data_IF_574183597365
#
_entry.id   IF_574183597365
#
_cell.length_a   1.000
_cell.length_b   1.000
_cell.length_c   1.000
_cell.angle_alpha   90.00
_cell.angle_beta   90.00
_cell.angle_gamma   90.00
#
_symmetry.space_group_name_H-M   'P 1'
#
loop_
_entity.id
_entity.type
_entity.pdbx_description
1 polymer ?
#
# COMPACT_ATOMS: atom_id res chain seq x y z
N UNK A 1 35.99 -1.17 -10.33
CA UNK A 1 35.39 -0.11 -10.79
C UNK A 1 34.13 0.38 -9.88
N UNK A 2 33.88 1.06 -9.56
CA UNK A 2 32.96 2.31 -8.27
C UNK A 2 31.50 1.80 -8.77
N UNK A 3 30.84 1.20 -8.45
CA UNK A 3 29.40 1.12 -8.70
C UNK A 3 28.79 2.30 -7.74
N UNK A 4 28.13 3.23 -8.21
CA UNK A 4 27.23 4.11 -7.46
C UNK A 4 25.75 4.32 -7.59
N UNK A 5 24.83 3.85 -6.61
CA UNK A 5 23.95 3.53 -6.72
C UNK A 5 23.05 4.78 -5.84
N UNK A 6 21.67 5.34 -6.45
CA UNK A 6 20.94 6.17 -5.49
C UNK A 6 19.81 4.93 -5.00
N UNK A 7 19.02 5.63 -3.84
CA UNK A 7 18.28 5.14 -3.07
C UNK A 7 17.26 6.14 -2.71
N UNK A 8 15.54 6.25 -3.20
CA UNK A 8 14.81 6.98 -2.54
C UNK A 8 13.61 6.26 -2.15
N UNK A 9 12.88 6.44 -1.48
CA UNK A 9 11.99 5.65 -0.56
C UNK A 9 10.61 6.67 -1.04
N UNK A 10 9.49 7.23 -1.68
CA UNK A 10 8.31 7.82 -1.70
C UNK A 10 7.08 7.30 -2.09
N UNK A 11 5.65 8.40 -1.36
CA UNK A 11 4.43 8.43 -1.24
C UNK A 11 4.76 7.76 0.13
N UNK A 12 3.55 7.09 0.43
CA UNK A 12 3.00 6.82 2.18
C UNK A 12 3.76 5.64 2.42
N UNK A 13 4.47 5.75 3.74
CA UNK A 13 5.16 4.74 4.35
C UNK A 13 5.11 3.50 4.26
N UNK A 14 5.77 2.71 4.93
CA UNK A 14 4.84 0.99 5.48
C UNK A 14 6.45 0.62 6.26
N UNK A 15 6.03 -0.35 6.90
CA UNK A 15 6.89 -0.71 8.15
C UNK A 15 8.21 -1.50 7.48
N UNK A 16 8.49 -1.39 6.20
CA UNK A 16 9.12 -2.75 5.71
C UNK A 16 10.11 -2.27 4.63
N UNK A 17 9.87 -0.62 4.40
CA UNK A 17 11.13 0.20 3.71
C UNK A 17 12.50 0.15 3.92
N UNK A 18 13.24 0.04 5.35
CA UNK A 18 14.37 0.06 5.79
C UNK A 18 14.74 -1.16 5.62
N UNK A 19 14.19 -2.45 5.92
CA UNK A 19 14.17 -3.73 5.64
C UNK A 19 15.10 -4.14 4.19
N UNK A 20 13.90 -3.57 3.51
CA UNK A 20 13.95 -3.58 1.94
C UNK A 20 15.25 -2.92 1.38
N UNK A 21 15.86 -2.04 1.41
CA UNK A 21 16.97 -1.12 1.50
C UNK A 21 18.16 -1.10 1.90
N UNK A 22 17.66 -2.19 2.99
CA UNK A 22 18.94 -3.36 3.94
C UNK A 22 19.61 -4.12 3.11
N UNK A 23 18.59 -5.00 2.29
CA UNK A 23 18.68 -5.81 1.57
C UNK A 23 19.23 -5.49 -0.11
N UNK A 24 19.04 -4.20 -0.65
CA UNK A 24 20.10 -4.43 -2.01
C UNK A 24 21.34 -3.57 -1.06
N UNK A 25 21.30 -3.57 0.16
CA UNK A 25 22.88 -2.61 -0.17
C UNK A 25 23.92 -3.65 0.38
N UNK A 26 23.03 -4.74 1.13
CA UNK A 26 23.84 -5.60 1.99
C UNK A 26 24.60 -6.56 1.10
N UNK A 27 23.56 -6.71 0.19
CA UNK A 27 23.77 -8.05 -1.08
C UNK A 27 24.90 -7.23 -2.07
N UNK A 28 24.67 -5.59 -1.96
CA UNK A 28 25.92 -5.53 -3.22
C UNK A 28 27.28 -5.05 -2.65
N UNK A 29 27.32 -4.70 -1.24
CA UNK A 29 28.34 -4.61 -0.81
C UNK A 29 28.83 -6.10 -0.45
N UNK A 30 28.60 -7.14 -0.58
CA UNK A 30 29.02 -8.48 -0.60
C UNK A 30 29.75 -8.88 -1.78
N UNK A 31 29.06 -8.44 -2.58
CA UNK A 31 29.44 -9.02 -4.31
C UNK A 31 30.34 -7.88 -5.08
N UNK A 32 30.59 -6.08 -4.43
CA UNK A 32 31.77 -6.07 -5.15
C UNK A 32 32.12 -4.75 -4.11
N UNK A 33 33.38 -4.50 -3.94
CA UNK A 33 34.24 -3.84 -3.62
C UNK A 33 34.43 -2.53 -3.08
N UNK A 34 34.54 -1.48 -3.93
CA UNK A 34 33.76 -0.21 -4.21
C UNK A 34 32.09 0.20 -4.48
N UNK A 35 31.22 0.22 -3.73
CA UNK A 35 30.52 0.85 -3.59
C UNK A 35 30.05 2.20 -3.10
N UNK A 36 29.40 3.16 -3.65
CA UNK A 36 28.69 4.37 -3.42
C UNK A 36 27.27 4.12 -3.24
N UNK A 37 26.83 4.33 -2.18
CA UNK A 37 25.33 4.43 -2.12
C UNK A 37 25.30 6.31 -1.76
N UNK A 38 24.06 6.88 -2.94
CA UNK A 38 23.50 7.70 -1.97
C UNK A 38 21.99 7.95 -1.96
N UNK A 39 21.58 8.21 -0.58
CA UNK A 39 20.05 8.13 -0.44
C UNK A 39 19.35 9.52 -0.74
N UNK A 40 18.49 9.69 -1.33
CA UNK A 40 18.06 10.73 -1.24
C UNK A 40 17.01 10.96 -0.09
N UNK A 41 16.72 12.72 0.54
CA UNK A 41 16.05 12.91 1.13
C UNK A 41 15.02 12.89 1.07
N UNK A 42 13.76 12.69 1.64
CA UNK A 42 12.54 13.28 1.26
C UNK A 42 11.66 12.57 -0.40
N UNK A 43 12.64 11.47 -0.75
CA UNK A 43 12.08 10.57 -1.83
C UNK A 43 12.21 11.40 -3.06
N UNK A 44 11.54 12.11 -4.00
CA UNK A 44 11.52 12.57 -5.49
C UNK A 44 12.06 14.23 -4.90
N UNK A 45 11.56 13.92 -3.75
CA UNK A 45 11.95 16.11 -3.70
C UNK A 45 13.41 16.04 -3.41
N UNK A 46 13.83 15.85 -2.61
CA UNK A 46 15.68 14.85 -2.71
C UNK A 46 15.96 15.04 -4.16
N UNK A 47 15.59 14.49 -4.92
CA UNK A 47 16.34 13.70 -6.19
C UNK A 47 15.96 14.97 -6.95
N UNK A 48 14.77 15.92 -7.09
CA UNK A 48 14.62 17.20 -7.35
C UNK A 48 15.31 18.51 -7.47
N UNK A 49 15.73 18.49 -5.50
CA UNK A 49 16.43 19.92 -4.99
C UNK A 49 17.78 19.13 -5.07
N UNK A 50 18.32 18.28 -4.98
CA UNK A 50 19.84 17.96 -5.12
C UNK A 50 20.04 17.56 -3.34
N UNK A 51 19.23 16.83 -2.94
CA UNK A 51 19.41 17.12 -1.29
C UNK A 51 19.74 15.39 -0.82
N UNK A 52 20.39 15.21 -0.74
CA UNK A 52 21.05 13.34 -0.24
C UNK A 52 22.36 13.53 0.85
N UNK A 53 22.65 11.94 1.14
CA UNK A 53 23.32 11.78 1.94
C UNK A 53 24.38 10.51 1.04
N UNK A 54 25.68 10.54 1.57
CA UNK A 54 26.62 9.23 1.59
C UNK A 54 26.45 8.74 2.52
N UNK A 55 25.78 7.71 2.05
CA UNK A 55 25.98 6.06 3.17
C UNK A 55 26.49 5.49 2.75
N UNK A 56 26.86 4.29 4.14
CA UNK A 56 28.03 3.40 4.24
C UNK A 56 26.85 2.10 4.09
N UNK A 57 27.96 1.12 4.33
CA UNK A 57 26.93 -0.41 4.92
C UNK A 57 26.58 -0.21 6.40
N UNK A 58 27.40 0.71 7.23
CA UNK A 58 26.90 0.51 8.53
C UNK A 58 25.38 1.41 8.61
N UNK A 59 25.35 1.93 7.90
CA UNK A 59 24.17 2.80 7.94
C UNK A 59 22.72 1.96 7.57
N UNK A 60 22.70 1.03 6.90
CA UNK A 60 22.26 -0.37 7.09
C UNK A 60 22.19 -1.57 7.89
N UNK A 61 23.01 -1.42 9.00
CA UNK A 61 23.29 -2.52 10.14
C UNK A 61 22.19 -1.73 11.25
N UNK A 62 21.62 -3.09 11.76
CA UNK A 62 20.11 -2.76 12.82
C UNK A 62 18.99 -1.86 12.45
N UNK A 63 19.11 -1.97 11.07
CA UNK A 63 17.52 -1.28 10.20
C UNK A 63 16.48 -2.61 10.02
N UNK A 64 16.87 -3.67 10.48
CA UNK A 64 16.00 -4.87 9.51
C UNK A 64 14.60 -4.93 10.36
N UNK A 65 14.72 -4.24 11.18
CA UNK A 65 13.21 -4.15 12.59
C UNK A 65 12.61 -2.93 12.29
N UNK A 66 13.95 -1.84 12.34
CA UNK A 66 13.05 -0.46 12.59
C UNK A 66 11.82 -0.65 11.25
N UNK A 67 10.54 0.57 11.72
CA UNK A 67 9.68 0.01 10.54
C UNK A 67 9.97 2.29 10.36
N UNK A 68 9.27 2.15 9.32
CA UNK A 68 9.28 3.86 8.00
C UNK A 68 10.56 3.67 7.51
N UNK A 69 10.54 5.23 6.97
CA UNK A 69 12.34 4.98 6.25
C UNK A 69 13.37 5.74 6.58
N UNK A 70 14.31 5.69 7.05
CA UNK A 70 15.89 6.41 7.33
C UNK A 70 15.65 7.50 6.55
N UNK A 71 15.43 7.56 5.20
CA UNK A 71 15.26 8.52 3.88
C UNK A 71 14.11 9.51 4.10
N UNK A 72 13.22 9.14 4.94
CA UNK A 72 12.38 10.13 5.21
C UNK A 72 11.22 10.11 3.70
N UNK A 73 10.17 10.33 3.29
CA UNK A 73 9.61 10.36 2.20
C UNK A 73 8.39 11.32 1.99
N UNK A 74 8.23 11.81 1.08
CA UNK A 74 7.06 12.94 0.46
C UNK A 74 6.16 12.62 -0.32
N UNK A 75 4.98 13.02 -0.80
CA UNK A 75 4.07 12.73 -1.52
C UNK A 75 4.53 13.68 -3.33
N UNK A 76 4.74 13.36 -4.12
CA UNK A 76 5.01 14.05 -5.26
C UNK A 76 3.81 13.25 -6.01
N UNK A 77 3.24 14.47 -6.52
CA UNK A 77 1.71 13.32 -7.10
C UNK A 77 2.21 13.51 -8.90
N UNK A 78 1.99 12.21 -9.56
CA UNK A 78 2.48 11.95 -10.92
C UNK A 78 2.39 13.16 -11.99
N UNK A 79 1.06 13.26 -11.91
CA UNK A 79 0.31 14.47 -12.38
C UNK A 79 0.77 15.97 -12.68
N UNK A 80 1.64 15.89 -11.44
CA UNK A 80 2.34 17.60 -11.40
C UNK A 80 3.63 16.58 -11.80
N UNK A 81 4.53 16.19 -11.96
CA UNK A 81 5.52 15.80 -12.36
C UNK A 81 6.29 16.39 -13.50
N UNK A 82 5.67 16.76 -14.57
CA UNK A 82 5.66 17.07 -15.83
C UNK A 82 5.33 19.25 -15.62
N UNK A 83 4.81 19.51 -14.41
CA UNK A 83 4.71 20.97 -14.32
C UNK A 83 5.69 21.47 -13.14
N UNK A 84 6.18 22.72 -13.78
CA UNK A 84 7.60 23.52 -13.13
C UNK A 84 6.71 23.34 -11.97
N UNK A 85 7.78 23.65 -11.41
CA UNK A 85 8.03 24.21 -9.90
C UNK A 85 7.25 25.57 -9.96
N UNK A 86 6.92 26.03 -8.60
CA UNK A 86 6.54 27.63 -8.79
C UNK A 86 7.62 28.87 -9.07
N UNK A 87 9.09 28.42 -8.92
CA UNK A 87 10.43 29.13 -9.32
C UNK A 87 10.49 28.55 -10.93
N UNK A 88 9.72 27.46 -11.72
CA UNK A 88 10.07 27.53 -13.14
C UNK A 88 10.67 26.68 -12.77
N UNK A 89 11.14 25.91 -12.17
CA UNK A 89 12.54 24.13 -12.38
C UNK A 89 11.51 23.30 -13.39
N UNK A 90 12.01 23.17 -14.20
CA UNK A 90 11.51 21.13 -14.78
C UNK A 90 11.97 20.32 -13.36
N UNK A 91 11.01 19.63 -12.60
CA UNK A 91 11.54 18.73 -11.97
C UNK A 91 12.17 17.58 -12.73
N UNK A 92 11.48 16.73 -13.75
CA UNK A 92 12.24 16.11 -14.58
C UNK A 92 13.63 16.52 -15.01
N UNK A 93 13.93 17.49 -15.62
CA UNK A 93 15.41 17.88 -16.00
C UNK A 93 16.09 18.07 -14.52
N UNK A 94 15.73 17.95 -13.65
CA UNK A 94 16.43 18.59 -12.31
C UNK A 94 16.73 17.40 -12.04
N UNK A 95 15.91 16.25 -11.82
CA UNK A 95 16.55 14.60 -10.96
C UNK A 95 17.12 14.04 -11.71
N UNK A 96 17.53 14.45 -13.57
CA UNK A 96 18.39 14.08 -14.33
C UNK A 96 19.75 14.58 -14.25
N UNK A 97 19.38 15.72 -13.93
CA UNK A 97 20.56 16.85 -14.19
C UNK A 97 21.66 16.17 -12.53
N UNK A 98 20.12 15.84 -11.12
CA UNK A 98 21.20 15.54 -10.27
C UNK A 98 21.96 13.63 -10.49
N UNK A 99 21.38 12.63 -11.19
CA UNK A 99 21.36 11.51 -11.63
C UNK A 99 23.06 11.23 -12.49
N UNK A 100 23.20 12.65 -13.32
CA UNK A 100 24.45 11.93 -13.99
C UNK A 100 25.32 13.37 -13.26
N UNK A 101 25.12 14.03 -12.61
CA UNK A 101 26.03 15.09 -11.93
C UNK A 101 27.01 13.66 -10.80
N UNK A 102 26.08 12.85 -10.06
CA UNK A 102 26.52 12.04 -9.20
C UNK A 102 26.77 10.69 -10.09
N UNK A 103 26.89 10.81 -11.59
CA UNK A 103 27.83 9.38 -11.87
C UNK A 103 26.85 8.24 -11.96
N UNK A 104 25.96 8.07 -11.52
CA UNK A 104 24.75 6.85 -10.81
C UNK A 104 24.91 5.88 -11.62
N UNK A 105 24.89 4.51 -11.91
CA UNK A 105 25.08 3.91 -12.29
C UNK A 105 23.59 3.32 -12.58
N UNK A 106 22.47 3.43 -11.18
CA UNK A 106 21.03 3.34 -11.04
C UNK A 106 20.73 3.62 -10.09
N UNK A 107 19.22 3.97 -10.34
CA UNK A 107 18.42 4.58 -8.77
C UNK A 107 17.69 3.55 -8.70
N UNK A 108 17.58 3.23 -8.07
CA UNK A 108 16.34 1.98 -6.76
C UNK A 108 15.73 3.10 -5.94
N UNK A 109 14.49 2.85 -6.70
CA UNK A 109 13.11 3.48 -6.33
C UNK A 109 12.14 2.26 -5.42
N UNK A 110 11.51 2.79 -4.08
CA UNK A 110 10.94 1.85 -3.32
C UNK A 110 9.77 2.83 -3.33
N UNK A 111 8.54 2.62 -3.54
CA UNK A 111 7.14 2.92 -3.59
C UNK A 111 5.89 2.56 -4.40
N UNK A 112 4.88 3.03 -3.75
CA UNK A 112 3.58 2.67 -4.70
C UNK A 112 3.60 3.14 -5.74
N UNK A 113 2.07 2.60 -6.39
CA UNK A 113 1.60 3.09 -7.81
C UNK A 113 1.72 4.43 -8.43
N UNK A 114 1.58 5.46 -7.62
CA UNK A 114 2.20 7.11 -8.44
C UNK A 114 3.39 7.10 -8.54
N UNK A 115 4.40 6.64 -7.52
CA UNK A 115 6.59 6.42 -7.50
C UNK A 115 6.36 5.51 -8.85
N UNK A 116 5.65 4.31 -8.94
CA UNK A 116 5.83 3.87 -10.10
C UNK A 116 5.90 3.81 -11.40
N UNK A 117 4.62 5.11 -11.74
CA UNK A 117 4.81 6.00 -13.10
C UNK A 117 5.68 6.94 -12.75
N UNK A 118 6.27 7.73 -11.79
CA UNK A 118 7.25 8.75 -12.18
C UNK A 118 9.15 7.36 -12.36
N UNK A 119 8.43 6.66 -12.07
CA UNK A 119 9.72 5.71 -12.33
C UNK A 119 10.01 5.26 -13.75
N UNK A 120 8.73 4.73 -14.12
CA UNK A 120 9.03 4.50 -15.69
C UNK A 120 9.21 5.91 -16.27
N UNK A 121 8.73 7.06 -16.16
CA UNK A 121 8.55 8.33 -16.48
C UNK A 121 10.11 8.41 -16.99
N UNK A 122 11.12 8.45 -15.64
CA UNK A 122 12.69 8.81 -15.85
C UNK A 122 13.25 7.35 -16.79
N UNK A 123 12.78 6.30 -16.74
CA UNK A 123 13.26 5.05 -17.40
C UNK A 123 12.92 5.44 -18.69
N UNK A 124 11.71 6.21 -19.12
CA UNK A 124 11.50 6.44 -20.53
C UNK A 124 12.33 7.61 -21.33
N UNK A 125 13.36 8.28 -20.27
CA UNK A 125 13.93 9.53 -20.26
C UNK A 125 15.56 9.02 -20.21
N UNK A 126 15.83 7.95 -20.01
CA UNK A 126 16.87 7.08 -20.45
C UNK A 126 17.59 6.82 -18.98
N UNK A 127 17.26 6.78 -17.64
CA UNK A 127 17.96 6.39 -16.58
C UNK A 127 17.52 5.04 -16.40
N UNK A 128 18.84 4.53 -15.58
CA UNK A 128 18.89 3.56 -15.48
C UNK A 128 17.89 3.09 -13.61
N UNK A 129 16.75 2.71 -13.92
CA UNK A 129 15.87 2.38 -12.90
C UNK A 129 15.20 1.41 -12.32
N UNK A 130 15.62 0.71 -11.10
CA UNK A 130 15.06 -0.41 -10.51
C UNK A 130 13.76 0.28 -9.55
N UNK A 131 12.69 -0.54 -9.63
CA UNK A 131 11.19 -0.32 -9.01
C UNK A 131 11.23 -1.67 -8.07
N UNK A 132 11.04 -0.74 -6.61
CA UNK A 132 10.95 -1.98 -5.86
C UNK A 132 8.75 -1.87 -5.31
N UNK A 133 8.48 -2.60 -5.18
CA UNK A 133 6.93 -2.14 -4.99
C UNK A 133 6.64 -2.26 -3.31
N UNK A 134 6.86 -1.35 -3.07
CA UNK A 134 6.20 -1.07 -1.63
C UNK A 134 4.87 -0.03 -1.67
N UNK A 135 3.68 -1.02 -0.82
CA UNK A 135 2.63 -0.65 -0.45
C UNK A 135 2.11 -1.47 0.74
N UNK A 136 1.36 -0.63 1.33
CA UNK A 136 0.29 -1.62 2.43
C UNK A 136 -1.11 -1.90 2.11
N UNK A 137 -1.47 -1.36 0.45
CA UNK A 137 -2.79 -1.78 -0.05
C UNK A 137 -2.49 -3.07 -1.07
N UNK A 138 -1.15 -3.48 -1.55
CA UNK A 138 -0.84 -4.82 -1.87
C UNK A 138 -1.78 -4.24 -3.98
N UNK A 139 -1.47 -3.01 -4.48
CA UNK A 139 -2.18 -2.49 -5.59
C UNK A 139 -1.47 -2.43 -6.33
N UNK A 140 -0.05 -3.10 -6.38
CA UNK A 140 1.21 -3.03 -7.60
C UNK A 140 0.63 -3.90 -8.61
N UNK A 141 0.06 -4.18 -10.08
CA UNK A 141 0.41 -5.05 -10.70
C UNK A 141 1.50 -5.53 -11.39
N UNK A 142 1.35 -6.77 -11.40
CA UNK A 142 3.00 -7.26 -12.05
C UNK A 142 4.04 -8.12 -10.26
N UNK A 143 3.00 -8.29 -9.55
CA UNK A 143 3.71 -8.39 -8.31
C UNK A 143 2.39 -9.39 -7.72
N UNK A 144 2.86 -10.87 -7.10
CA UNK A 144 1.37 -11.17 -6.09
C UNK A 144 1.40 -10.27 -4.75
N UNK A 145 2.66 -10.43 -4.34
CA UNK A 145 2.92 -9.45 -2.94
C UNK A 145 3.60 -8.05 -2.82
N UNK A 146 3.26 -7.19 -2.34
CA UNK A 146 3.98 -5.91 -1.94
C UNK A 146 4.61 -5.71 -0.75
N UNK A 147 5.74 -5.41 -0.52
CA UNK A 147 6.41 -4.95 0.78
C UNK A 147 6.24 -4.51 2.22
N UNK A 148 5.24 -4.79 2.99
CA UNK A 148 4.54 -4.09 3.95
C UNK A 148 3.25 -4.18 4.07
N UNK A 149 2.41 -4.75 3.03
CA UNK A 149 1.01 -5.70 2.76
C UNK A 149 0.75 -6.28 4.82
N UNK A 150 1.42 -7.65 4.58
CA UNK A 150 1.91 -8.22 5.65
C UNK A 150 1.59 -8.02 7.18
N UNK A 151 2.44 -6.80 7.14
CA UNK A 151 2.79 -6.15 8.33
C UNK A 151 1.52 -5.11 8.71
N UNK A 152 0.46 -4.71 7.68
CA UNK A 152 -0.60 -4.13 8.38
C UNK A 152 -1.24 -4.38 8.05
N UNK A 153 -1.43 -5.88 7.53
CA UNK A 153 -2.78 -7.12 7.87
C UNK A 153 -2.64 -7.56 9.02
N UNK A 154 -1.45 -7.79 9.85
CA UNK A 154 -1.35 -7.92 11.12
C UNK A 154 -1.89 -6.88 12.11
N UNK A 155 -1.74 -5.53 11.64
CA UNK A 155 -2.26 -4.59 12.54
C UNK A 155 -3.91 -4.42 12.12
N UNK A 156 -4.13 -4.32 11.19
CA UNK A 156 -5.30 -4.47 10.61
C UNK A 156 -6.44 -5.45 11.87
N UNK A 157 -5.48 -7.17 11.76
CA UNK A 157 -6.12 -8.18 12.30
C UNK A 157 -6.32 -8.01 13.77
N UNK A 158 -5.30 -7.57 14.31
CA UNK A 158 -4.80 -7.55 15.81
C UNK A 158 -6.28 -5.97 16.35
N UNK A 159 -6.57 -5.24 15.64
CA UNK A 159 -7.37 -3.90 15.48
C UNK A 159 -9.03 -5.00 15.79
N UNK A 160 -9.15 -5.69 14.74
CA UNK A 160 -10.41 -6.77 15.08
C UNK A 160 -10.60 -7.39 16.17
N UNK A 161 -9.55 -8.04 16.18
CA UNK A 161 -9.48 -9.03 17.55
C UNK A 161 -9.46 -8.50 18.85
N UNK A 162 -9.12 -7.21 18.75
CA UNK A 162 -9.46 -5.93 19.85
C UNK A 162 -10.87 -5.78 20.49
N UNK A 163 -11.57 -5.60 19.30
CA UNK A 163 -12.69 -5.51 18.92
C UNK A 163 -13.83 -6.81 19.53
N UNK A 164 -13.41 -7.65 18.69
CA UNK A 164 -14.28 -9.09 19.15
C UNK A 164 -14.63 -9.49 20.80
N UNK A 165 -14.04 -8.76 21.69
CA UNK A 165 -13.38 -8.67 23.02
C UNK A 165 -14.51 -7.99 23.56
N UNK A 166 -14.23 -6.76 23.34
CA UNK A 166 -15.41 -5.77 23.73
C UNK A 166 -17.17 -6.19 22.89
N UNK A 167 -17.03 -6.59 21.78
CA UNK A 167 -17.98 -6.88 21.08
C UNK A 167 -18.91 -7.69 21.82
N UNK A 168 -18.17 -8.88 22.06
CA UNK A 168 -18.87 -10.13 22.55
C UNK A 168 -19.50 -9.37 24.09
N UNK A 169 -19.01 -8.25 24.72
CA UNK A 169 -19.73 -7.92 26.10
C UNK A 169 -21.00 -7.23 26.00
N UNK A 170 -20.85 -6.59 24.94
CA UNK A 170 -21.95 -5.64 24.44
C UNK A 170 -23.06 -5.79 23.56
N UNK A 171 -22.89 -6.77 22.75
CA UNK A 171 -23.68 -7.53 21.82
C UNK A 171 -24.37 -6.41 20.93
N UNK A 172 -23.57 -5.83 20.16
CA UNK A 172 -23.75 -4.58 19.32
C UNK A 172 -22.94 -4.97 17.91
N UNK A 173 -23.08 -3.74 16.99
CA UNK A 173 -22.86 -3.64 15.87
C UNK A 173 -21.56 -3.21 15.74
N UNK A 174 -20.41 -3.84 15.30
CA UNK A 174 -19.11 -3.30 15.34
C UNK A 174 -18.31 -3.15 14.03
N UNK A 175 -17.83 -1.58 13.49
CA UNK A 175 -17.56 -1.51 11.83
C UNK A 175 -15.99 -0.72 12.77
N UNK A 176 -14.61 -1.47 12.02
CA UNK A 176 -13.29 -1.32 11.73
C UNK A 176 -12.97 -1.06 10.40
N UNK A 177 -12.84 0.28 9.92
CA UNK A 177 -12.76 0.88 9.13
C UNK A 177 -11.12 0.88 9.03
N UNK A 178 -10.47 -0.16 7.62
CA UNK A 178 -9.13 -0.64 7.34
C UNK A 178 -8.90 -0.06 6.09
N UNK A 179 -8.11 0.39 5.94
CA UNK A 179 -6.89 0.98 4.89
C UNK A 179 -6.76 0.30 3.45
N UNK A 180 -6.07 0.86 2.48
CA UNK A 180 -6.29 0.16 1.19
C UNK A 180 -6.53 1.15 -0.33
N UNK A 181 -6.78 2.25 -0.02
CA UNK A 181 -7.03 3.26 -0.87
C UNK A 181 -8.14 3.05 -1.89
N UNK A 182 -7.82 2.81 -3.14
CA UNK A 182 -8.83 2.15 -4.20
C UNK A 182 -9.17 0.39 -4.19
N UNK A 183 -8.27 -0.36 -3.18
CA UNK A 183 -8.56 -1.95 -3.71
C UNK A 183 -8.62 -2.11 -1.87
N UNK A 184 -9.70 -3.55 -2.02
CA UNK A 184 -10.18 -4.04 -0.89
C UNK A 184 -9.29 -5.17 -0.45
N UNK A 185 -7.81 -5.75 -0.86
CA UNK A 185 -6.91 -6.43 -0.84
C UNK A 185 -6.52 -6.46 1.06
N UNK A 186 -6.55 -5.54 1.46
CA UNK A 186 -5.88 -5.29 3.21
C UNK A 186 -6.84 -5.86 4.09
N UNK A 187 -8.47 -4.53 3.84
CA UNK A 187 -9.41 -5.35 4.31
C UNK A 187 -10.34 -6.31 4.10
N UNK A 188 -10.35 -7.49 3.12
CA UNK A 188 -10.40 -8.98 2.82
C UNK A 188 -9.47 -9.35 3.90
N UNK A 189 -8.01 -9.33 3.43
CA UNK A 189 -6.94 -10.26 4.49
C UNK A 189 -7.33 -9.99 5.92
N UNK A 190 -7.39 -8.79 6.19
CA UNK A 190 -7.62 -8.67 7.58
C UNK A 190 -9.23 -8.88 8.49
N UNK A 191 -9.75 -8.72 7.15
CA UNK A 191 -11.75 -9.44 7.97
C UNK A 191 -11.45 -11.11 8.00
N UNK A 192 -10.83 -11.68 6.96
CA UNK A 192 -11.15 -13.22 7.46
C UNK A 192 -10.37 -13.17 7.95
N UNK A 193 -9.03 -13.16 8.94
CA UNK A 193 -8.05 -13.60 9.23
C UNK A 193 -8.50 -12.78 11.17
N UNK A 194 -9.01 -11.39 11.41
CA UNK A 194 -9.87 -11.20 12.22
C UNK A 194 -11.46 -12.04 12.58
N UNK A 195 -11.65 -12.79 11.68
CA UNK A 195 -13.46 -13.12 11.81
C UNK A 195 -14.03 -12.52 11.44
N UNK A 196 -14.15 -11.40 10.93
CA UNK A 196 -15.10 -10.30 10.69
C UNK A 196 -16.87 -11.26 10.09
N UNK A 197 -17.56 -10.83 10.38
CA UNK A 197 -19.11 -11.22 9.71
C UNK A 197 -19.68 -10.99 8.67
N UNK A 198 -19.35 -9.40 8.46
CA UNK A 198 -19.17 -8.63 6.82
C UNK A 198 -18.13 -8.14 6.37
N UNK A 199 -17.56 -8.19 5.21
CA UNK A 199 -16.58 -7.32 4.30
C UNK A 199 -17.06 -6.65 3.19
N UNK A 200 -16.41 -5.37 3.65
CA UNK A 200 -16.73 -4.23 2.11
C UNK A 200 -16.02 -4.17 2.18
N UNK A 201 -15.43 -4.32 0.71
CA UNK A 201 -14.54 -3.39 -0.43
C UNK A 201 -15.19 -2.95 -1.73
N UNK A 202 -14.24 -1.80 -2.10
CA UNK A 202 -14.63 -1.26 -3.26
C UNK A 202 -14.82 -2.21 -5.03
N UNK A 203 -14.10 -3.38 -5.03
CA UNK A 203 -14.14 -4.29 -5.71
C UNK A 203 -15.49 -4.85 -5.99
N UNK A 204 -16.74 -5.08 -4.84
CA UNK A 204 -17.80 -5.88 -4.88
C UNK A 204 -18.62 -4.35 -3.93
N UNK A 205 -19.37 -3.64 -4.87
CA UNK A 205 -20.29 -2.95 -4.18
C UNK A 205 -21.45 -3.50 -3.51
N UNK A 206 -21.52 -2.37 -1.88
CA UNK A 206 -22.53 -3.09 -1.02
C UNK A 206 -23.75 -2.54 -1.52
N UNK A 207 -24.50 -3.00 -0.96
CA UNK A 207 -26.17 -2.89 -0.89
C UNK A 207 -26.44 -2.70 0.73
N UNK A 208 -27.01 -1.68 1.02
CA UNK A 208 -27.14 -1.14 2.46
C UNK A 208 -28.14 -2.51 3.20
N UNK A 209 -29.28 -2.64 2.36
CA UNK A 209 -30.54 -3.78 2.96
C UNK A 209 -29.57 -5.24 2.88
N UNK A 210 -29.15 -5.33 1.92
CA UNK A 210 -28.29 -6.75 2.10
C UNK A 210 -27.24 -6.30 3.46
N UNK A 211 -26.57 -5.76 3.76
CA UNK A 211 -25.79 -5.86 4.86
C UNK A 211 -26.86 -6.30 6.08
N UNK A 212 -28.11 -5.40 6.39
CA UNK A 212 -28.59 -5.22 7.24
C UNK A 212 -29.86 -6.78 7.51
N UNK A 213 -29.89 -7.01 6.28
CA UNK A 213 -30.97 -9.09 6.32
C UNK A 213 -29.63 -9.56 6.83
N UNK A 214 -27.83 -9.59 6.33
CA UNK A 214 -26.97 -10.29 6.89
C UNK A 214 -26.87 -10.06 8.64
N UNK A 215 -26.73 -8.82 9.22
CA UNK A 215 -27.00 -8.53 10.59
C UNK A 215 -28.65 -9.10 10.81
N UNK A 216 -29.59 -8.91 10.28
CA UNK A 216 -30.66 -10.00 11.02
C UNK A 216 -30.58 -10.95 11.02
N UNK A 217 -30.28 -11.99 10.27
CA UNK A 217 -30.36 -13.33 10.17
C UNK A 217 -29.30 -13.80 11.12
N UNK A 218 -28.04 -12.83 11.47
CA UNK A 218 -27.81 -13.31 12.71
C UNK A 218 -27.85 -13.27 13.85
N UNK A 219 -28.53 -12.08 14.60
CA UNK A 219 -29.66 -11.52 15.22
C UNK A 219 -30.76 -12.72 15.30
N UNK A 220 -30.91 -13.31 14.46
CA UNK A 220 -32.14 -14.55 14.14
C UNK A 220 -31.69 -15.91 14.49
N UNK A 221 -29.87 -15.92 14.40
CA UNK A 221 -29.79 -17.23 14.23
C UNK A 221 -28.51 -17.49 16.44
N UNK A 222 -29.61 -16.05 17.23
CA UNK A 222 -28.60 -16.18 18.60
C UNK A 222 -27.42 -14.88 18.74
N UNK A 223 -26.74 -15.21 17.53
CA UNK A 223 -25.38 -14.03 17.37
C UNK A 223 -25.61 -12.80 18.03
N UNK A 224 -25.02 -12.53 19.22
CA UNK A 224 -25.21 -11.48 19.99
C UNK A 224 -24.52 -10.02 19.46
N UNK A 225 -23.55 -10.05 18.62
CA UNK A 225 -22.79 -9.20 17.85
C UNK A 225 -22.49 -9.17 16.56
N UNK A 226 -22.40 -8.26 15.57
CA UNK A 226 -21.29 -8.31 14.39
C UNK A 226 -20.48 -7.34 14.27
N UNK A 227 -19.50 -8.10 13.58
CA UNK A 227 -18.04 -7.21 12.89
C UNK A 227 -18.10 -7.26 11.46
N UNK A 228 -18.23 -5.43 11.33
CA UNK A 228 -17.71 -5.24 9.95
C UNK A 228 -16.39 -4.96 9.53
N UNK A 229 -15.87 -5.41 8.75
CA UNK A 229 -14.70 -5.00 8.09
C UNK A 229 -14.91 -4.14 6.88
N UNK A 230 -14.79 -2.45 6.93
CA UNK A 230 -14.92 -1.91 6.01
C UNK A 230 -13.82 -1.22 5.15
N UNK A 231 -13.69 -1.42 4.11
CA UNK A 231 -12.31 -0.79 3.28
C UNK A 231 -12.86 0.94 3.13
N UNK A 232 -11.85 1.90 3.84
CA UNK A 232 -11.83 2.99 3.40
C UNK A 232 -12.51 3.71 2.02
N UNK A 233 -12.26 2.56 0.82
CA UNK A 233 -12.63 3.20 -0.69
C UNK A 233 -14.21 2.38 -0.43
N UNK A 234 -14.83 1.74 0.41
CA UNK A 234 -15.94 0.71 0.28
C UNK A 234 -17.12 1.69 -1.10
N UNK A 235 -17.54 0.97 -1.20
CA UNK A 235 -18.96 1.92 -2.37
C UNK A 235 -20.42 1.30 -2.40
N UNK A 236 -21.23 1.87 -2.38
CA UNK A 236 -22.56 0.90 -2.70
C UNK A 236 -22.72 1.36 -4.21
N UNK A 237 -23.59 0.36 -4.67
CA UNK A 237 -24.11 0.00 -5.61
C UNK A 237 -24.60 1.50 -6.31
N UNK A 238 -25.73 2.15 -5.57
CA UNK A 238 -25.96 3.36 -6.12
C UNK A 238 -24.96 4.12 -6.72
N UNK A 239 -23.72 4.21 -5.40
CA UNK A 239 -22.71 5.34 -6.35
C UNK A 239 -22.05 4.72 -7.15
N UNK A 240 -21.57 3.15 -7.42
CA UNK A 240 -20.80 2.41 -8.37
C UNK A 240 -21.26 2.85 -9.84
N UNK A 241 -22.78 3.20 -9.49
CA UNK A 241 -23.49 3.57 -11.10
C UNK A 241 -23.46 5.08 -11.55
N UNK A 242 -23.19 5.80 -10.15
CA UNK A 242 -22.91 7.10 -10.83
C UNK A 242 -21.59 7.48 -12.10
N UNK A 243 -22.25 8.45 -13.08
CA UNK A 243 -21.11 8.79 -13.30
C UNK A 243 -19.66 9.75 -12.44
N UNK A 244 -18.46 9.77 -13.02
CA UNK A 244 -17.76 9.83 -12.39
C UNK A 244 -17.42 11.50 -11.58
N UNK A 245 -18.22 12.67 -12.12
CA UNK A 245 -18.09 13.91 -11.73
C UNK A 245 -19.16 13.83 -10.90
N UNK A 246 -20.31 13.10 -10.79
CA UNK A 246 -21.43 12.91 -9.84
C UNK A 246 -20.85 12.08 -8.83
N UNK A 247 -19.97 11.51 -8.60
CA UNK A 247 -19.56 10.72 -7.57
C UNK A 247 -18.72 11.20 -6.92
N UNK A 248 -17.70 12.21 -7.55
CA UNK A 248 -16.83 13.01 -6.66
C UNK A 248 -17.54 14.46 -6.49
N UNK A 249 -18.67 14.49 -6.37
CA UNK A 249 -19.49 15.89 -6.10
C UNK A 249 -20.44 15.30 -4.59
N UNK A 250 -20.34 13.94 -4.70
CA UNK A 250 -21.20 12.95 -3.81
C UNK A 250 -19.78 12.87 -2.58
N UNK A 251 -19.15 12.50 -3.14
CA UNK A 251 -17.69 12.49 -2.02
C UNK A 251 -17.25 13.86 -1.26
N UNK A 252 -17.38 14.85 -2.19
CA UNK A 252 -17.13 16.24 -1.32
C UNK A 252 -18.18 15.95 -0.52
N UNK A 253 -19.84 16.59 -0.94
CA UNK A 253 -20.66 16.25 0.04
C UNK A 253 -20.93 15.44 1.21
N UNK A 254 -20.32 14.11 1.24
CA UNK A 254 -20.26 13.36 2.64
C UNK A 254 -19.27 13.36 3.45
N UNK A 255 -18.01 13.93 2.94
CA UNK A 255 -16.84 14.49 3.70
C UNK A 255 -17.13 15.52 4.50
N UNK A 256 -18.12 16.66 3.86
CA UNK A 256 -19.02 17.51 4.86
C UNK A 256 -19.76 16.90 6.14
N UNK A 257 -20.02 15.94 6.07
CA UNK A 257 -21.14 15.24 7.07
C UNK A 257 -20.52 14.32 7.62
N UNK A 258 -19.83 12.98 7.16
CA UNK A 258 -19.37 12.08 8.01
C UNK A 258 -17.47 12.53 7.86
N UNK A 259 -16.91 11.77 8.83
CA UNK A 259 -15.52 11.53 9.06
C UNK A 259 -14.99 10.53 7.81
N UNK A 260 -15.46 9.58 7.57
CA UNK A 260 -15.80 8.49 6.58
C UNK A 260 -16.65 7.60 6.08
N UNK A 261 -16.55 6.51 5.13
CA UNK A 261 -17.53 5.85 4.65
C UNK A 261 -18.11 4.80 5.90
N UNK A 262 -17.37 4.76 6.74
CA UNK A 262 -17.73 3.72 7.71
C UNK A 262 -18.74 4.43 8.51
N UNK A 263 -18.31 6.25 9.08
CA UNK A 263 -19.84 6.49 9.33
C UNK A 263 -21.06 6.57 9.14
N UNK A 264 -20.80 7.39 7.73
CA UNK A 264 -21.96 7.13 6.93
C UNK A 264 -22.70 5.35 6.73
N UNK A 265 -22.39 4.27 6.34
CA UNK A 265 -22.77 2.89 7.02
C UNK A 265 -23.01 2.60 8.12
N UNK A 266 -22.42 3.21 9.58
CA UNK A 266 -22.95 2.93 10.57
C UNK A 266 -24.50 3.88 10.99
N UNK A 267 -24.82 5.05 10.50
CA UNK A 267 -25.63 5.94 9.76
C UNK A 267 -26.71 5.07 9.97
N UNK A 268 -26.93 4.25 8.43
CA UNK A 268 -27.69 4.03 7.16
C UNK A 268 -27.94 2.51 7.83
N UNK A 269 -27.14 2.02 8.81
CA UNK A 269 -27.38 1.00 9.52
C UNK A 269 -28.86 1.21 10.82
N UNK A 270 -27.91 2.46 11.73
CA UNK A 270 -28.94 3.12 12.81
C UNK A 270 -30.37 3.26 12.34
N UNK A 271 -31.04 3.90 10.92
CA UNK A 271 -31.35 4.55 10.37
C UNK A 271 -32.59 3.36 9.99
N UNK A 272 -31.64 2.10 9.72
CA UNK A 272 -32.80 0.98 8.83
C UNK A 272 -33.38 0.26 10.32
N UNK A 273 -31.78 0.02 11.42
CA UNK A 273 -32.50 -1.41 12.39
C UNK A 273 -32.53 -1.09 13.10
N UNK A 274 -32.52 0.36 13.40
CA UNK A 274 -32.41 0.82 15.03
C UNK A 274 -31.41 0.44 16.36
N UNK A 275 -30.63 -0.36 15.53
CA UNK A 275 -29.40 -0.80 16.00
C UNK A 275 -28.36 0.44 16.48
N UNK A 276 -27.62 0.13 17.69
CA UNK A 276 -26.27 0.90 17.74
C UNK A 276 -25.42 0.38 17.27
N UNK A 277 -24.59 1.51 16.47
CA UNK A 277 -23.30 0.75 15.80
C UNK A 277 -22.27 1.57 16.22
N UNK A 278 -21.08 1.33 16.63
CA UNK A 278 -19.74 1.51 16.93
C UNK A 278 -18.67 1.65 15.84
N UNK A 279 -18.21 2.72 15.41
CA UNK A 279 -16.63 2.73 14.67
C UNK A 279 -15.26 2.61 15.33
N UNK A 280 -14.86 2.02 14.61
CA UNK A 280 -13.32 2.14 14.95
C UNK A 280 -12.69 2.26 13.72
N UNK A 281 -11.49 3.43 13.55
CA UNK A 281 -10.62 3.54 12.51
C UNK A 281 -9.21 3.31 12.76
N UNK A 282 -8.50 2.56 12.65
CA UNK A 282 -7.25 2.67 13.35
C UNK A 282 -6.31 3.42 12.38
N UNK A 283 -6.67 3.89 11.24
CA UNK A 283 -5.96 4.84 10.48
C UNK A 283 -4.45 4.61 10.25
N UNK A 284 -3.65 5.66 10.58
CA UNK A 284 -2.26 5.43 10.44
C UNK A 284 -1.23 4.40 11.06
N UNK A 285 -1.86 4.06 12.00
CA UNK A 285 -1.75 2.83 13.32
C UNK A 285 -1.34 1.73 12.03
N UNK A 286 -1.93 1.45 10.88
CA UNK A 286 -1.93 0.41 10.09
C UNK A 286 -0.39 0.65 9.56
N UNK A 287 0.12 1.75 9.45
CA UNK A 287 1.59 2.10 8.66
C UNK A 287 2.71 1.82 9.83
N UNK A 288 2.49 2.12 10.51
CA UNK A 288 3.52 2.50 12.12
C UNK A 288 4.10 0.82 12.38
N UNK A 289 4.84 0.80 13.42
CA UNK A 289 5.50 -0.21 14.12
C UNK A 289 6.59 -1.07 13.37
N UNK A 290 7.02 -2.35 13.84
CA UNK A 290 8.31 -2.69 12.97
C UNK A 290 7.22 -3.32 11.81
N UNK A 291 8.04 -4.02 10.38
CA UNK A 291 8.06 -5.15 9.69
C UNK A 291 7.88 -6.39 10.74
N UNK A 292 6.71 -7.33 10.33
CA UNK A 292 6.43 -8.68 10.71
C UNK A 292 7.48 -9.66 10.04
N UNK A 293 7.82 -11.11 10.26
CA UNK A 293 8.78 -12.02 9.89
C UNK A 293 8.69 -12.04 8.37
N UNK A 294 7.23 -12.03 7.86
CA UNK A 294 7.23 -12.57 6.43
C UNK A 294 7.77 -11.06 5.67
N UNK A 295 7.63 -10.27 6.09
CA UNK A 295 8.07 -8.64 5.45
C UNK A 295 9.58 -8.99 5.34
N UNK A 296 9.95 -8.72 6.60
CA UNK A 296 11.19 -8.86 6.89
C UNK A 296 12.36 -9.63 5.51
N UNK A 297 11.64 -11.02 5.59
CA UNK A 297 11.93 -12.08 4.36
C UNK A 297 12.11 -11.30 2.79
N UNK A 298 10.59 -11.03 3.03
CA UNK A 298 10.12 -10.71 1.57
C UNK A 298 10.96 -9.46 0.86
N UNK A 299 11.41 -8.71 1.90
CA UNK A 299 12.22 -7.42 1.62
C UNK A 299 13.42 -7.71 1.51
N UNK A 300 14.01 -8.59 2.15
CA UNK A 300 15.63 -9.35 2.01
C UNK A 300 15.53 -9.83 0.62
N UNK A 301 14.61 -10.43 -0.02
CA UNK A 301 14.32 -11.30 -1.33
C UNK A 301 14.46 -10.01 -2.29
N UNK A 302 13.48 -9.59 -2.31
CA UNK A 302 13.60 -8.14 -3.35
C UNK A 302 14.59 -7.32 -2.99
N UNK A 303 15.21 -6.85 -1.94
CA UNK A 303 16.27 -6.18 -2.08
C UNK A 303 17.57 -6.99 -3.05
N UNK A 304 18.14 -8.29 -2.19
CA UNK A 304 18.88 -9.19 -3.06
C UNK A 304 18.59 -9.15 -4.75
N UNK A 305 17.06 -9.09 -5.09
CA UNK A 305 16.93 -9.39 -6.27
C UNK A 305 17.34 -8.37 -7.22
N UNK A 306 17.20 -6.99 -6.38
CA UNK A 306 17.63 -5.79 -7.11
C UNK A 306 19.03 -5.42 -6.94
N UNK A 307 19.86 -6.38 -6.26
CA UNK A 307 21.16 -6.48 -6.54
C UNK A 307 21.78 -7.42 -7.52
N UNK A 308 21.19 -8.24 -7.52
CA UNK A 308 21.06 -8.79 -8.89
C UNK A 308 21.09 -8.70 -9.78
N UNK A 309 19.96 -7.58 -10.31
CA UNK A 309 20.07 -6.94 -11.78
C UNK A 309 20.71 -6.00 -11.52
N UNK A 310 21.55 -5.32 -10.80
CA UNK A 310 22.27 -3.75 -10.63
C UNK A 310 23.51 -4.86 -11.23
N UNK A 311 24.16 -5.81 -10.93
CA UNK A 311 25.07 -6.63 -11.00
C UNK A 311 24.75 -7.33 -12.84
N UNK A 312 23.75 -7.46 -13.25
CA UNK A 312 23.89 -7.87 -14.37
C UNK A 312 23.41 -6.99 -15.34
N UNK A 313 23.43 -5.46 -14.96
CA UNK A 313 22.86 -4.30 -15.92
C UNK A 313 21.99 -4.03 -16.28
N UNK A 314 20.86 -5.12 -16.06
CA UNK A 314 19.51 -5.25 -16.25
C UNK A 314 18.69 -4.12 -15.71
N UNK A 315 17.99 -3.17 -16.23
CA UNK A 315 17.12 -1.61 -15.79
C UNK A 315 16.02 -1.72 -16.75
N UNK A 316 15.14 -0.62 -16.17
CA UNK A 316 13.84 -0.10 -16.45
C UNK A 316 12.80 -1.50 -16.14
N UNK A 317 13.35 -1.98 -14.80
CA UNK A 317 12.33 -2.98 -14.26
C UNK A 317 11.75 -2.63 -13.17
N UNK A 318 10.62 -3.81 -12.48
CA UNK A 318 10.25 -3.47 -10.85
C UNK A 318 11.09 -5.41 -11.38
N UNK A 319 10.90 -5.08 -9.15
CA UNK A 319 11.70 -6.53 -8.98
C UNK A 319 10.30 -6.97 -7.85
N UNK A 320 9.45 -7.85 -8.70
CA UNK A 320 7.84 -8.14 -8.10
C UNK A 320 8.29 -9.66 -7.63
N UNK A 321 7.61 -10.39 -7.09
CA UNK A 321 7.28 -11.87 -6.63
C UNK A 321 6.25 -12.38 -7.51
N UNK A 322 5.98 -13.34 -8.26
CA UNK A 322 5.28 -14.14 -8.59
C UNK A 322 5.40 -15.67 -8.99
N UNK A 323 4.49 -16.61 -8.09
CA UNK A 323 4.33 -17.53 -7.83
C UNK A 323 5.44 -18.08 -6.79
N UNK A 324 5.53 -16.91 -5.89
CA UNK A 324 6.25 -17.49 -4.86
C UNK A 324 8.12 -17.31 -5.36
N UNK A 325 8.38 -16.75 -6.63
CA UNK A 325 9.58 -16.48 -7.09
C UNK A 325 10.01 -14.99 -7.29
N UNK A 326 11.13 -14.64 -7.31
CA UNK A 326 12.02 -12.96 -7.21
C UNK A 326 11.53 -12.96 -8.96
N UNK A 327 10.86 -12.14 -9.86
CA UNK A 327 10.98 -11.89 -10.75
C UNK A 327 11.41 -10.75 -11.21
N UNK A 328 11.88 -10.45 -12.57
CA UNK A 328 12.28 -9.20 -13.31
C UNK A 328 11.34 -8.64 -14.09
N UNK A 329 10.24 -7.34 -13.51
CA UNK A 329 8.71 -7.28 -14.43
C UNK A 329 9.44 -5.98 -14.81
N UNK A 330 9.21 -5.73 -17.05
CA UNK A 330 9.82 -4.07 -17.24
C UNK A 330 8.22 -3.45 -16.87
N UNK A 331 9.08 -2.21 -16.26
CA UNK A 331 8.36 -1.24 -15.96
C UNK A 331 6.89 -0.43 -16.98
N UNK A 332 7.27 -0.84 -17.91
CA UNK A 332 6.70 -0.39 -19.16
C UNK A 332 5.36 -1.04 -19.01
N UNK A 333 5.18 -2.68 -18.62
CA UNK A 333 4.13 -3.88 -18.84
C UNK A 333 3.34 -3.56 -17.33
N UNK A 334 4.14 -2.72 -16.26
CA UNK A 334 3.20 -2.52 -14.93
C UNK A 334 2.78 -1.14 -14.70
N UNK A 335 3.93 -0.64 -15.00
CA UNK A 335 3.68 1.00 -14.68
C UNK A 335 2.07 1.64 -14.92
N UNK A 336 1.35 2.16 -13.54
CA UNK A 336 0.17 2.84 -14.09
C UNK A 336 -1.28 1.45 -13.98
N UNK A 337 -0.43 0.40 -14.03
CA UNK A 337 -1.81 -0.63 -13.86
C UNK A 337 -2.00 -0.61 -12.28
N UNK A 338 -3.27 -0.65 -12.08
CA UNK A 338 -3.96 -0.97 -10.59
C UNK A 338 -4.24 -2.73 -10.32
N UNK A 339 -3.64 -3.90 -9.31
CA UNK A 339 -3.91 -5.08 -9.09
C UNK A 339 -5.29 -5.27 -8.51
N UNK A 340 -6.80 -5.22 -8.52
CA UNK A 340 -7.35 -5.14 -7.98
C UNK A 340 -8.04 -6.60 -7.49
N UNK A 341 -8.58 -6.73 -6.54
CA UNK A 341 -9.42 -7.85 -6.09
C UNK A 341 -10.22 -8.17 -7.14
N UNK A 342 -10.33 -9.53 -7.66
CA UNK A 342 -11.60 -10.11 -8.53
C UNK A 342 -12.69 -10.62 -7.20
N UNK A 343 -14.00 -10.34 -7.70
CA UNK A 343 -15.21 -10.79 -7.05
C UNK A 343 -15.54 -12.69 -7.63
N UNK A 344 -14.23 -12.83 -8.39
CA UNK A 344 -14.49 -14.42 -8.41
C UNK A 344 -12.59 -15.49 -8.05
N UNK A 345 -12.12 -14.24 -7.37
CA UNK A 345 -11.50 -14.78 -6.63
C UNK A 345 -11.03 -16.03 -5.75
N UNK A 346 -10.43 -16.60 -5.60
CA UNK A 346 -10.43 -18.08 -4.76
C UNK A 346 -10.82 -17.21 -3.05
N UNK A 347 -10.22 -16.36 -2.87
CA UNK A 347 -10.18 -16.17 -1.40
C UNK A 347 -11.38 -15.48 -1.22
N UNK A 348 -12.27 -14.86 -1.84
CA UNK A 348 -13.27 -14.63 -1.82
C UNK A 348 -14.36 -15.60 -1.83
N UNK A 349 -14.39 -16.10 -2.74
CA UNK A 349 -15.06 -17.59 -2.75
C UNK A 349 -15.28 -17.92 -1.21
N UNK A 350 -13.68 -18.28 -0.76
CA UNK A 350 -13.93 -19.23 0.86
C UNK A 350 -14.46 -18.44 1.39
N UNK A 351 -14.28 -16.96 1.72
CA UNK A 351 -14.94 -16.30 2.19
C UNK A 351 -16.61 -16.30 2.45
N UNK A 352 -17.37 -16.30 1.19
CA UNK A 352 -18.63 -16.54 1.07
C UNK A 352 -18.93 -17.76 1.52
N UNK A 353 -18.06 -18.93 1.33
CA UNK A 353 -17.99 -20.66 1.49
C UNK A 353 -18.47 -20.18 3.15
N UNK A 354 -17.48 -19.91 4.25
CA UNK A 354 -17.88 -20.01 5.43
C UNK A 354 -18.92 -18.91 5.53
N UNK A 355 -19.16 -18.46 5.21
CA UNK A 355 -20.41 -17.14 5.29
C UNK A 355 -20.52 -15.86 6.00
N UNK A 356 -19.13 -15.31 5.56
CA UNK A 356 -18.77 -14.03 5.22
C UNK A 356 -20.01 -13.51 4.51
N UNK A 357 -20.92 -12.08 4.70
CA UNK A 357 -21.20 -11.41 3.70
C UNK A 357 -20.69 -10.28 3.11
N UNK A 358 -20.87 -10.47 1.89
CA UNK A 358 -19.82 -9.18 1.16
C UNK A 358 -21.16 -7.51 0.98
N UNK A 359 -22.37 -7.96 1.45
CA UNK A 359 -23.62 -6.65 1.09
C UNK A 359 -23.82 -7.13 -0.41
N UNK A 360 -23.29 -7.90 -1.00
CA UNK A 360 -24.07 -7.83 -2.80
C UNK A 360 -25.21 -9.07 -3.01
#
# INVERSE_FOLDING_TARGET
MIKRIGLLTSGGDCQALNATMRGVVKALSNAVDDLEVYGFDDGYKGLIYGKYRMLSARDFSGILTRGGTILGTSRQPFKLMRVPDEKGLDKVEAMKQTYYKLCLDCLVILGGNGTQKTANLLREKGLNIIHLPKTIDNDIFGTDMTFGFQSAVNIATNAIDCIHTTATSHGRVFIVEIMGHKVGSLTLHAGIAGGADIILIPEIPYDIKKVCEAIEKRNKAGKRFTILAVAEGAISKEDAELPKKKYKEKLEARAKKYPSVSYEIADQINQTMGSEVRVTVPGHIQRGGEPCPYDRVLSTRIGAGAAEAILDGEYGIMIGVINGKIKRVPLADCAGKLKMVSPKDQIVKAAKQIGISFGD
#
